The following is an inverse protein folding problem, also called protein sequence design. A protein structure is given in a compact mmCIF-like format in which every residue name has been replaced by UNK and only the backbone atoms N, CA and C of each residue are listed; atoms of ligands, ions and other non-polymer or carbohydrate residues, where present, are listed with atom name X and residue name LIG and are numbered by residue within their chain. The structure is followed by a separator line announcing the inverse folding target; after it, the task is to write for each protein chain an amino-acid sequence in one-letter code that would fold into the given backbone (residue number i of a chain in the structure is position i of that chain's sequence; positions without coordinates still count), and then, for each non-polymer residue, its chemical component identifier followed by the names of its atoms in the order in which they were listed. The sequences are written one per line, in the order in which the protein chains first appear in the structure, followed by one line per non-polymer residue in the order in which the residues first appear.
data_IF_234014087116
#
_entry.id   IF_234014087116
#
_cell.length_a   1.000
_cell.length_b   1.000
_cell.length_c   1.000
_cell.angle_alpha   90.00
_cell.angle_beta   90.00
_cell.angle_gamma   90.00
#
_symmetry.space_group_name_H-M   'P 1'
#
loop_
_entity.id
_entity.type
_entity.pdbx_description
1 polymer ?
#
# COMPACT_ATOMS: atom_id res chain seq x y z
N UNK A 1 34.56 3.82 3.84
CA UNK A 1 33.73 4.41 3.97
C UNK A 1 32.85 4.51 2.51
N UNK A 2 31.97 4.83 2.47
CA UNK A 2 31.04 5.07 1.18
C UNK A 2 31.00 6.29 0.50
N UNK A 3 31.64 7.35 0.20
CA UNK A 3 32.23 8.78 0.04
C UNK A 3 30.64 9.31 -0.17
N UNK A 4 29.54 8.94 0.22
CA UNK A 4 28.14 9.58 0.32
C UNK A 4 27.73 10.32 1.09
N UNK A 5 26.97 11.87 0.45
CA UNK A 5 26.87 13.19 0.78
C UNK A 5 25.35 12.63 1.37
N UNK A 6 24.69 13.08 2.69
CA UNK A 6 23.36 12.73 3.10
C UNK A 6 23.37 14.45 3.42
N UNK A 7 21.72 14.46 2.87
CA UNK A 7 21.55 15.85 2.70
C UNK A 7 20.10 15.25 3.77
N UNK A 8 20.01 16.28 5.03
CA UNK A 8 18.94 16.01 5.85
C UNK A 8 18.02 17.48 6.17
N UNK A 9 17.25 17.39 6.73
CA UNK A 9 16.12 18.49 6.38
C UNK A 9 15.88 18.86 5.17
N UNK A 10 15.55 18.41 4.03
CA UNK A 10 16.19 18.95 3.10
C UNK A 10 14.51 18.63 2.01
N UNK A 11 13.63 19.39 0.95
CA UNK A 11 12.36 19.08 0.68
C UNK A 11 13.13 18.86 -0.61
N UNK A 12 12.11 17.96 -1.39
CA UNK A 12 12.48 17.70 -3.28
C UNK A 12 11.14 17.88 -3.62
N UNK A 13 11.35 18.92 -4.59
CA UNK A 13 9.78 19.42 -5.01
C UNK A 13 10.01 19.72 -6.22
N UNK A 14 10.82 19.40 -7.13
CA UNK A 14 11.21 18.65 -8.59
C UNK A 14 11.90 18.12 -8.90
N UNK A 15 11.19 17.34 -10.00
CA UNK A 15 12.35 16.46 -10.77
C UNK A 15 12.25 16.47 -12.86
N UNK A 16 13.06 16.73 -12.84
CA UNK A 16 13.69 16.70 -14.33
C UNK A 16 14.56 16.08 -14.96
N UNK A 17 14.52 15.74 -16.23
CA UNK A 17 15.51 15.09 -16.89
C UNK A 17 14.71 13.50 -17.15
N UNK A 18 16.12 13.13 -17.34
CA UNK A 18 15.86 11.33 -17.59
C UNK A 18 15.24 10.94 -18.72
N UNK A 19 14.99 9.54 -18.90
CA UNK A 19 13.86 8.93 -19.45
C UNK A 19 12.17 9.58 -20.16
N UNK A 20 12.17 10.37 -19.12
CA UNK A 20 10.60 10.83 -19.24
C UNK A 20 10.55 11.70 -19.88
N UNK A 21 11.71 12.53 -20.65
CA UNK A 21 12.02 13.42 -21.34
C UNK A 21 11.64 13.14 -22.90
N UNK A 22 11.23 13.55 -24.37
CA UNK A 22 10.64 12.96 -25.33
C UNK A 22 11.68 12.97 -26.06
N UNK A 23 11.64 11.33 -26.84
CA UNK A 23 12.92 10.78 -28.25
C UNK A 23 13.56 11.97 -28.26
N UNK A 24 15.04 11.68 -28.37
CA UNK A 24 16.00 13.11 -28.71
C UNK A 24 16.85 13.18 -27.54
N UNK A 25 16.51 13.81 -26.30
CA UNK A 25 17.22 13.92 -25.44
C UNK A 25 17.34 13.29 -23.87
N UNK A 26 18.01 11.36 -25.15
CA UNK A 26 18.29 10.61 -24.34
C UNK A 26 19.45 9.82 -23.35
N UNK A 27 20.21 10.95 -23.32
CA UNK A 27 21.50 11.60 -22.50
C UNK A 27 21.38 12.00 -21.53
N UNK A 28 20.04 12.77 -21.29
CA UNK A 28 20.16 13.79 -20.02
C UNK A 28 20.24 13.36 -18.55
N UNK A 29 20.79 13.86 -17.58
CA UNK A 29 20.97 13.49 -16.66
C UNK A 29 19.59 13.79 -15.48
N UNK A 30 19.27 12.70 -14.65
CA UNK A 30 17.86 13.69 -13.86
C UNK A 30 18.47 14.51 -13.05
N UNK A 31 17.85 15.37 -12.86
CA UNK A 31 17.28 17.49 -12.42
C UNK A 31 16.85 16.94 -10.81
N UNK A 32 17.36 17.16 -9.58
CA UNK A 32 16.44 17.06 -8.83
C UNK A 32 16.56 18.35 -7.98
N UNK A 33 15.64 18.98 -8.07
CA UNK A 33 15.29 20.18 -7.59
C UNK A 33 15.15 20.39 -6.26
N UNK A 34 15.78 21.10 -5.08
CA UNK A 34 15.37 21.27 -3.73
C UNK A 34 15.77 21.93 -2.48
N UNK A 35 14.92 22.18 -2.13
CA UNK A 35 15.34 23.21 -0.76
C UNK A 35 16.08 22.99 0.81
N UNK A 36 17.10 23.71 0.42
CA UNK A 36 17.93 22.81 2.10
C UNK A 36 17.36 23.51 3.44
N UNK A 37 17.26 22.54 4.55
CA UNK A 37 16.95 23.27 5.61
C UNK A 37 16.93 24.94 5.72
N UNK A 38 17.65 25.26 5.50
CA UNK A 38 17.67 27.21 5.51
C UNK A 38 16.70 27.60 4.61
N UNK A 39 16.40 27.04 3.68
CA UNK A 39 15.27 27.09 2.53
C UNK A 39 15.79 27.39 1.54
N UNK A 40 17.43 27.51 1.11
CA UNK A 40 18.33 27.98 -0.06
C UNK A 40 17.97 27.25 -1.10
N UNK A 41 17.78 27.01 -2.22
CA UNK A 41 17.09 26.08 -3.43
C UNK A 41 18.39 25.52 -3.85
N UNK A 42 18.30 24.47 -4.53
CA UNK A 42 19.51 23.73 -4.51
C UNK A 42 19.41 22.65 -5.85
N UNK A 43 20.26 21.88 -6.59
CA UNK A 43 19.74 21.01 -8.22
C UNK A 43 20.99 20.01 -7.60
N UNK A 44 20.06 18.81 -7.86
CA UNK A 44 21.56 17.44 -7.89
C UNK A 44 21.18 17.08 -9.46
N UNK A 45 22.18 16.66 -10.11
CA UNK A 45 22.72 16.23 -11.13
C UNK A 45 22.84 14.99 -10.94
N UNK A 46 22.20 13.80 -11.78
CA UNK A 46 22.44 12.07 -11.17
C UNK A 46 22.16 11.27 -11.99
N UNK A 47 22.96 10.35 -12.89
CA UNK A 47 22.52 9.58 -13.99
C UNK A 47 21.94 8.43 -13.64
N UNK A 48 21.44 8.26 -12.16
CA UNK A 48 20.77 7.13 -11.65
C UNK A 48 20.13 8.09 -10.98
N UNK A 49 18.66 7.62 -10.41
CA UNK A 49 17.63 7.94 -9.58
C UNK A 49 16.50 6.97 -8.79
N UNK A 50 17.55 6.92 -7.30
CA UNK A 50 16.12 6.02 -6.46
C UNK A 50 15.27 6.42 -5.90
N UNK A 51 13.85 6.57 -5.62
CA UNK A 51 12.81 7.12 -5.52
C UNK A 51 12.45 6.41 -4.22
N UNK A 52 12.67 6.95 -2.59
CA UNK A 52 12.15 6.49 -1.92
C UNK A 52 11.47 7.39 -0.93
N UNK A 53 9.95 7.39 -1.23
CA UNK A 53 9.45 8.84 -0.72
C UNK A 53 8.45 8.00 -0.37
N UNK A 54 8.18 6.59 -0.65
CA UNK A 54 6.97 5.83 0.03
C UNK A 54 6.10 5.85 -0.30
N UNK A 55 4.86 5.30 -0.35
CA UNK A 55 3.22 5.39 -1.05
C UNK A 55 2.43 6.24 -0.43
N UNK A 56 1.50 6.93 -1.17
CA UNK A 56 -0.17 7.38 -0.73
C UNK A 56 -0.87 6.16 -0.85
N UNK A 57 -1.66 5.89 -0.09
CA UNK A 57 -3.19 5.13 -0.09
C UNK A 57 -3.83 5.85 -1.16
N UNK A 58 -4.91 5.14 -2.03
CA UNK A 58 -5.56 5.69 -2.78
C UNK A 58 -6.78 4.94 -2.02
N UNK A 59 -7.77 6.65 -1.23
CA UNK A 59 -8.94 6.12 -0.81
C UNK A 59 -10.16 6.28 -1.79
N UNK A 60 -10.86 4.95 -1.87
CA UNK A 60 -12.16 5.47 -2.63
C UNK A 60 -13.33 5.77 -1.25
N UNK A 61 -13.87 6.92 -1.84
CA UNK A 61 -14.63 7.31 -1.21
C UNK A 61 -16.10 6.29 -1.24
N UNK A 62 -16.66 5.81 -0.18
CA UNK A 62 -18.14 5.02 0.56
C UNK A 62 -19.16 5.64 0.98
N UNK A 63 -20.41 6.03 1.33
CA UNK A 63 -20.92 5.59 2.36
C UNK A 63 -20.88 5.46 3.78
N UNK A 64 -20.56 6.71 4.61
CA UNK A 64 -20.23 6.08 5.79
C UNK A 64 -18.66 5.86 6.19
N UNK A 65 -17.79 6.04 5.19
CA UNK A 65 -16.22 6.03 4.92
C UNK A 65 -15.23 7.18 5.82
N UNK A 66 -15.90 8.04 6.35
CA UNK A 66 -15.75 8.41 7.10
C UNK A 66 -15.87 8.22 8.97
N UNK A 67 -16.70 7.21 8.95
CA UNK A 67 -16.85 6.80 10.47
C UNK A 67 -15.69 6.35 11.32
N UNK A 68 -15.53 6.15 12.53
CA UNK A 68 -14.57 6.38 13.56
C UNK A 68 -14.77 4.88 13.49
N UNK A 69 -13.24 4.45 13.12
CA UNK A 69 -13.49 2.47 12.91
C UNK A 69 -13.73 2.14 11.46
N UNK A 70 -13.28 3.21 10.37
CA UNK A 70 -12.83 2.87 9.34
C UNK A 70 -12.04 4.06 8.79
N UNK A 71 -10.59 2.50 8.55
CA UNK A 71 -9.53 3.45 8.33
C UNK A 71 -8.93 2.81 6.93
N UNK A 72 -8.01 3.46 6.39
CA UNK A 72 -6.80 3.33 5.46
C UNK A 72 -6.11 1.90 6.00
N UNK A 73 -5.93 1.21 4.89
CA UNK A 73 -4.71 -0.47 4.86
C UNK A 73 -3.61 0.11 5.32
N UNK A 74 -3.09 1.35 4.64
CA UNK A 74 -1.90 1.73 5.38
C UNK A 74 -1.80 2.08 6.42
N UNK A 75 -2.79 2.68 7.03
CA UNK A 75 -3.26 3.28 8.55
C UNK A 75 -2.72 1.92 9.57
N UNK A 76 -4.13 1.35 9.07
CA UNK A 76 -3.86 -0.27 9.87
C UNK A 76 -2.86 -0.89 10.13
N UNK A 77 -1.52 -1.16 8.92
CA UNK A 77 -0.48 -1.60 9.08
C UNK A 77 0.60 -0.60 9.30
N UNK A 78 0.66 0.24 9.81
CA UNK A 78 1.17 1.51 10.62
C UNK A 78 1.00 0.83 12.35
N UNK A 79 -0.32 0.79 12.38
CA UNK A 79 -0.83 0.74 13.99
C UNK A 79 0.04 -0.59 14.34
N UNK A 80 0.02 -1.67 13.56
CA UNK A 80 0.36 -2.82 14.31
C UNK A 80 1.46 -2.88 13.92
N UNK A 81 1.97 -2.48 13.13
CA UNK A 81 3.84 -2.71 12.62
C UNK A 81 4.92 -1.61 13.24
N UNK A 82 4.34 -0.13 13.40
CA UNK A 82 5.45 0.42 14.50
C UNK A 82 5.01 0.86 15.91
N UNK A 83 3.51 0.41 15.99
CA UNK A 83 2.80 0.93 17.48
C UNK A 83 2.49 -0.73 18.24
N UNK A 84 2.50 -1.55 17.16
CA UNK A 84 1.76 -2.86 17.94
C UNK A 84 0.67 -3.11 18.66
N UNK A 85 -0.29 -1.82 17.64
CA UNK A 85 -1.88 -1.54 18.28
C UNK A 85 -2.45 -2.64 17.18
N UNK A 86 -3.60 -2.79 17.53
CA UNK A 86 -5.04 -3.44 16.45
C UNK A 86 -5.47 -2.41 16.49
N UNK A 87 -5.89 -2.32 14.85
CA UNK A 87 -6.85 -1.32 14.74
C UNK A 87 -9.05 -1.25 14.89
N UNK A 88 -8.62 -2.78 15.42
CA UNK A 88 -9.92 -3.40 16.45
C UNK A 88 -9.84 -4.82 16.68
N UNK A 89 -11.22 -5.20 17.66
CA UNK A 89 -10.77 -6.16 17.60
C UNK A 89 -11.67 -7.24 16.45
N UNK A 90 -12.33 -6.90 15.86
CA UNK A 90 -13.22 -7.62 14.98
C UNK A 90 -13.26 -6.75 13.51
N UNK A 91 -12.18 -6.96 12.53
CA UNK A 91 -12.13 -6.24 11.49
C UNK A 91 -12.94 -6.83 9.94
N UNK A 92 -12.91 -6.10 9.23
CA UNK A 92 -13.68 -6.02 7.67
C UNK A 92 -12.45 -5.60 7.09
N UNK A 93 -11.51 -6.58 6.12
CA UNK A 93 -10.64 -5.97 5.48
C UNK A 93 -10.75 -6.03 3.94
N UNK A 94 -11.03 -4.64 3.09
CA UNK A 94 -11.84 -4.67 2.03
C UNK A 94 -10.56 -3.66 1.24
N UNK A 95 -10.42 -3.67 -0.37
CA UNK A 95 -9.84 -3.20 -1.36
C UNK A 95 -9.87 -4.33 -2.49
N UNK A 96 -8.39 -4.26 -3.03
CA UNK A 96 -8.35 -4.85 -4.26
C UNK A 96 -6.84 -5.64 -4.43
N UNK A 97 -6.32 -6.38 -4.49
CA UNK A 97 -4.88 -7.15 -4.70
C UNK A 97 -3.86 -7.70 -3.61
N UNK A 98 -2.82 -8.07 -3.96
CA UNK A 98 -2.26 -9.13 -3.38
C UNK A 98 -2.11 -8.47 -1.95
N UNK A 99 -2.19 -7.00 -1.52
CA UNK A 99 -1.59 -6.14 -0.14
C UNK A 99 -2.97 -7.17 0.75
N UNK A 100 -3.94 -6.46 0.09
CA UNK A 100 -5.14 -7.29 1.32
C UNK A 100 -5.22 -8.33 2.02
N UNK A 101 -4.50 -9.44 1.04
CA UNK A 101 -4.33 -10.46 1.96
C UNK A 101 -3.08 -10.60 2.84
N UNK A 102 -2.18 -9.45 3.10
CA UNK A 102 -1.02 -9.58 3.70
C UNK A 102 -1.72 -9.11 5.26
N UNK A 103 -2.20 -7.66 4.64
CA UNK A 103 -3.08 -7.15 5.53
C UNK A 103 -3.37 -8.32 6.73
N UNK A 104 -4.33 -8.51 5.96
CA UNK A 104 -5.87 -9.23 6.77
C UNK A 104 -5.15 -10.42 7.44
N UNK A 105 -3.97 -11.11 6.75
CA UNK A 105 -3.20 -12.40 7.29
C UNK A 105 -2.07 -11.40 8.71
N UNK A 106 -1.88 -11.07 8.76
CA UNK A 106 -1.32 -9.82 9.66
C UNK A 106 -1.88 -9.71 10.78
N UNK A 107 -2.93 -9.17 10.72
CA UNK A 107 -4.23 -8.78 11.58
C UNK A 107 -4.47 -9.58 12.13
N UNK A 108 -4.94 -11.10 11.84
CA UNK A 108 -5.07 -12.27 12.27
C UNK A 108 -3.99 -12.69 13.12
N UNK A 109 -2.60 -12.90 12.43
CA UNK A 109 -1.62 -12.83 13.51
C UNK A 109 -1.74 -12.40 14.62
N UNK A 110 -2.08 -10.91 14.55
CA UNK A 110 -1.46 -9.61 15.67
C UNK A 110 -2.42 -9.68 16.51
N UNK A 111 -3.73 -11.20 16.47
CA UNK A 111 -5.00 -11.48 16.90
C UNK A 111 -5.93 -10.42 17.39
N UNK A 112 -6.54 -10.23 16.07
CA UNK A 112 -7.43 -9.56 15.94
C UNK A 112 -8.10 -10.96 14.77
N UNK A 113 -9.69 -10.62 15.35
CA UNK A 113 -11.19 -11.38 14.60
C UNK A 113 -11.28 -10.98 13.06
N UNK A 114 -10.55 -11.73 12.41
CA UNK A 114 -10.76 -10.98 10.54
C UNK A 114 -12.13 -11.85 9.99
N UNK A 115 -13.31 -11.04 10.26
CA UNK A 115 -14.59 -11.24 10.02
C UNK A 115 -14.94 -11.93 8.44
N UNK A 116 -14.29 -11.24 7.42
CA UNK A 116 -14.29 -11.39 6.10
C UNK A 116 -13.48 -10.40 5.77
N UNK A 117 -12.68 -10.76 4.22
CA UNK A 117 -11.85 -10.64 3.19
C UNK A 117 -12.73 -9.90 2.07
N UNK A 118 -12.83 -8.35 1.50
CA UNK A 118 -13.86 -8.39 0.60
C UNK A 118 -13.03 -7.94 -0.67
N UNK A 119 -12.38 -8.81 -1.65
CA UNK A 119 -11.63 -8.75 -2.55
C UNK A 119 -12.61 -8.25 -3.85
N UNK A 120 -11.87 -6.64 -4.33
CA UNK A 120 -13.20 -6.38 -5.65
C UNK A 120 -12.65 -7.35 -6.66
N UNK A 121 -11.28 -7.81 -7.08
CA UNK A 121 -10.76 -8.49 -7.94
C UNK A 121 -11.75 -9.90 -7.92
N UNK A 122 -12.26 -10.04 -9.13
CA UNK A 122 -12.86 -11.45 -9.20
C UNK A 122 -11.92 -12.66 -9.53
N UNK A 123 -12.57 -14.07 -9.07
CA UNK A 123 -12.05 -15.22 -9.73
C UNK A 123 -10.83 -15.11 -10.64
N UNK A 124 -11.62 -14.65 -11.80
CA UNK A 124 -11.17 -15.09 -13.22
C UNK A 124 -10.09 -13.55 -13.61
N UNK A 125 -9.89 -12.84 -12.84
CA UNK A 125 -9.01 -11.73 -13.57
C UNK A 125 -7.40 -12.19 -12.11
N UNK A 126 -7.79 -12.74 -11.28
CA UNK A 126 -6.55 -13.56 -10.45
C UNK A 126 -6.33 -14.47 -11.52
N UNK A 127 -6.90 -15.12 -12.23
CA UNK A 127 -6.40 -16.39 -13.22
C UNK A 127 -5.95 -15.72 -14.31
N UNK A 128 -6.27 -15.24 -14.70
CA UNK A 128 -5.93 -13.89 -15.73
C UNK A 128 -3.92 -13.32 -15.50
N UNK A 129 -3.93 -13.25 -14.62
CA UNK A 129 -2.74 -12.16 -13.78
C UNK A 129 -1.48 -13.39 -13.55
N UNK A 130 -2.21 -14.99 -13.43
CA UNK A 130 -1.28 -15.97 -13.26
C UNK A 130 -0.24 -16.07 -14.30
N UNK A 131 -0.14 -16.17 -15.55
CA UNK A 131 1.47 -16.10 -16.09
C UNK A 131 2.18 -15.07 -15.99
N UNK A 132 1.67 -13.49 -15.25
CA UNK A 132 2.70 -12.65 -14.92
C UNK A 132 3.30 -12.36 -13.26
N UNK A 133 2.51 -13.40 -12.63
CA UNK A 133 2.60 -13.36 -11.13
C UNK A 133 3.88 -14.79 -11.25
N UNK A 134 3.79 -15.96 -12.15
CA UNK A 134 4.55 -16.75 -12.40
C UNK A 134 5.86 -16.28 -12.47
N UNK A 135 6.06 -15.08 -12.82
CA UNK A 135 7.60 -14.46 -13.25
C UNK A 135 8.21 -14.23 -12.01
N UNK A 136 6.82 -14.02 -10.99
CA UNK A 136 7.22 -13.49 -9.36
C UNK A 136 7.10 -14.74 -8.09
N UNK A 137 7.55 -16.09 -8.47
CA UNK A 137 7.14 -17.19 -7.83
C UNK A 137 7.38 -16.59 -6.23
N UNK A 138 8.57 -16.12 -5.83
CA UNK A 138 8.32 -15.22 -4.61
C UNK A 138 7.67 -15.28 -4.18
N UNK A 139 6.36 -13.85 -5.05
CA UNK A 139 5.64 -12.97 -4.75
C UNK A 139 3.90 -14.14 -4.63
N UNK A 140 4.11 -14.97 -5.64
CA UNK A 140 2.78 -15.81 -5.57
C UNK A 140 3.13 -16.67 -4.72
N UNK A 141 4.21 -17.76 -3.94
CA UNK A 141 4.31 -18.47 -2.91
C UNK A 141 4.26 -17.68 -1.57
N UNK A 142 4.11 -16.77 -1.51
CA UNK A 142 3.92 -15.64 -0.30
C UNK A 142 2.29 -15.35 -0.55
N UNK A 143 1.65 -15.00 -1.20
CA UNK A 143 0.03 -14.89 -1.66
C UNK A 143 -0.33 -16.30 -1.02
N UNK A 144 -0.05 -17.09 -1.27
CA UNK A 144 -0.37 -18.73 -1.27
C UNK A 144 -0.57 -18.41 0.18
N UNK A 145 0.23 -18.21 0.96
CA UNK A 145 0.81 -18.26 2.53
C UNK A 145 -0.24 -17.81 3.05
N UNK A 146 -0.46 -16.39 2.39
CA UNK A 146 -1.15 -15.46 3.27
C UNK A 146 -2.56 -15.82 3.31
N UNK A 147 -2.97 -16.44 2.21
CA UNK A 147 -4.09 -17.22 1.74
C UNK A 147 -4.51 -18.55 2.57
N UNK A 148 -3.53 -19.39 2.45
CA UNK A 148 -4.11 -20.32 3.13
C UNK A 148 -4.14 -20.09 4.60
N UNK A 149 -3.62 -19.05 5.38
CA UNK A 149 -3.70 -18.62 7.27
C UNK A 149 -5.34 -18.00 7.18
N UNK A 150 -5.84 -17.41 6.03
CA UNK A 150 -6.99 -16.93 6.35
C UNK A 150 -7.90 -18.48 6.04
N UNK A 151 -7.51 -18.99 5.40
CA UNK A 151 -8.60 -20.35 4.93
C UNK A 151 -8.37 -21.53 6.58
N UNK A 152 -7.43 -21.80 6.89
CA UNK A 152 -6.87 -21.90 7.85
C UNK A 152 -8.02 -21.27 9.00
N UNK A 153 -7.88 -20.14 9.56
CA UNK A 153 -8.88 -19.70 10.62
C UNK A 153 -10.32 -19.81 10.26
N UNK A 154 -11.16 -20.05 8.87
CA UNK A 154 -12.29 -20.09 8.08
C UNK A 154 -12.26 -18.45 8.05
N UNK A 155 -11.44 -17.55 7.51
CA UNK A 155 -12.15 -16.34 7.52
C UNK A 155 -12.71 -16.81 5.65
N UNK A 156 -14.15 -16.30 5.49
CA UNK A 156 -14.66 -16.12 4.46
C UNK A 156 -13.97 -14.76 3.10
N UNK A 157 -13.91 -15.26 2.36
CA UNK A 157 -13.00 -14.52 1.45
C UNK A 157 -14.02 -14.66 -0.15
N UNK A 158 -14.61 -12.69 0.36
CA UNK A 158 -15.78 -12.29 -1.14
C UNK A 158 -15.35 -11.73 -2.25
N UNK A 159 -14.50 -12.51 -2.78
CA UNK A 159 -14.23 -12.27 -3.96
C UNK A 159 -15.31 -11.43 -5.04
N UNK A 160 -15.20 -10.54 -6.05
CA UNK A 160 -15.71 -10.16 -6.90
C UNK A 160 -16.67 -9.08 -6.15
N UNK A 161 -16.55 -8.38 -4.82
CA UNK A 161 -17.53 -8.01 -3.92
C UNK A 161 -16.51 -6.68 -3.70
N UNK A 162 -17.59 -5.79 -3.00
CA UNK A 162 -17.01 -4.18 -2.77
C UNK A 162 -17.99 -3.94 -1.82
N UNK A 163 -17.23 -2.99 -0.77
CA UNK A 163 -18.73 -2.32 0.11
C UNK A 163 -19.27 -1.31 -0.58
N UNK A 164 -20.14 -1.20 -0.07
CA UNK A 164 -21.37 -0.39 -0.75
C UNK A 164 -21.52 0.46 0.52
N UNK A 165 -21.88 0.58 1.69
CA UNK A 165 -21.39 1.67 3.35
C UNK A 165 -21.10 1.01 3.87
N UNK A 166 -20.66 1.58 4.83
CA UNK A 166 -20.43 1.50 6.20
C UNK A 166 -21.48 2.36 7.36
N UNK A 167 -22.10 1.60 8.17
CA UNK A 167 -23.05 2.09 9.39
C UNK A 167 -22.68 2.06 10.03
N UNK A 168 -23.03 3.11 11.54
CA UNK A 168 -23.32 2.97 12.65
C UNK A 168 -23.46 4.60 12.86
N UNK A 169 -24.09 5.06 14.25
CA UNK A 169 -24.42 6.43 14.83
C UNK A 169 -22.73 7.13 15.54
N UNK A 170 -21.98 6.82 15.83
CA UNK A 170 -20.80 7.10 16.46
C UNK A 170 -19.12 6.99 16.29
N UNK A 171 -19.52 5.07 15.71
CA UNK A 171 -18.70 4.61 15.16
C UNK A 171 -19.06 3.50 14.28
N UNK A 172 -18.42 2.62 13.89
CA UNK A 172 -18.78 1.89 12.78
C UNK A 172 -19.69 0.44 13.19
N UNK A 173 -20.54 0.26 12.92
CA UNK A 173 -21.33 -0.93 13.53
C UNK A 173 -21.42 -2.44 13.18
N UNK A 174 -21.70 -1.83 11.36
CA UNK A 174 -21.99 -2.56 10.11
C UNK A 174 -21.74 -2.27 9.00
N UNK A 175 -21.21 -2.99 8.00
CA UNK A 175 -20.57 -2.79 6.55
C UNK A 175 -21.01 -4.10 5.54
#
# INVERSE_FOLDING_TARGET
ASGATIHTGCRVWGLGGGPLVPEGQANTPFSLSALAADGAPFTVQARALILCCGTHERIIPFPGWTLPGVIGLAAATMLLKAQGVLPGRRVVVAGAGPLLYAVAAKLLTGGASVAAVVDAATQVEWLRALPALAARADLLAQGAVWRAKLLAARVPILAGAQVTAAEGDNALKRV
#
